data_IF_499184430362
#
_entry.id   IF_499184430362
#
_cell.length_a   1.000
_cell.length_b   1.000
_cell.length_c   1.000
_cell.angle_alpha   90.00
_cell.angle_beta   90.00
_cell.angle_gamma   90.00
#
_symmetry.space_group_name_H-M   'P 1'
#
loop_
_entity.id
_entity.type
_entity.pdbx_description
1 polymer ?
#
# COMPACT_ATOMS: atom_id res chain seq x y z
N UNK A 1 22.34 21.08 6.27
CA UNK A 1 21.55 20.13 6.23
C UNK A 1 21.51 19.45 7.44
N UNK A 2 20.52 19.30 7.81
CA UNK A 2 20.35 18.56 9.66
C UNK A 2 20.43 17.11 9.15
N UNK A 3 21.41 16.65 9.82
CA UNK A 3 21.89 14.85 9.32
C UNK A 3 20.28 13.91 9.98
N UNK A 4 20.00 13.14 8.93
CA UNK A 4 19.11 12.12 9.22
C UNK A 4 19.35 10.98 10.66
N UNK A 5 18.81 11.15 11.83
CA UNK A 5 18.97 10.43 13.13
C UNK A 5 17.71 9.30 13.21
N UNK A 6 18.22 8.43 12.67
CA UNK A 6 17.47 7.09 13.16
C UNK A 6 16.60 7.05 14.50
N UNK A 7 17.19 7.74 15.72
CA UNK A 7 16.92 8.10 17.25
C UNK A 7 15.27 8.65 17.26
N UNK A 8 15.25 9.66 16.32
CA UNK A 8 14.06 10.19 16.08
C UNK A 8 12.77 9.52 15.62
N UNK A 9 12.79 8.45 15.13
CA UNK A 9 11.60 7.39 14.55
C UNK A 9 11.06 6.90 15.38
N UNK A 10 11.36 6.45 16.71
CA UNK A 10 10.90 6.33 17.94
C UNK A 10 9.49 6.82 18.37
N UNK A 11 10.16 8.04 18.53
CA UNK A 11 9.06 9.34 19.10
C UNK A 11 7.92 9.24 17.77
N UNK A 12 8.10 9.42 16.64
CA UNK A 12 6.98 9.51 15.41
C UNK A 12 6.02 8.54 15.60
N UNK A 13 6.67 7.05 16.34
CA UNK A 13 5.72 5.65 15.95
C UNK A 13 4.86 5.92 17.36
N UNK A 14 5.91 6.76 18.97
CA UNK A 14 4.89 6.39 19.60
C UNK A 14 4.20 7.36 19.46
N UNK A 15 3.94 8.38 19.00
CA UNK A 15 2.72 9.54 18.12
C UNK A 15 1.98 8.91 17.49
N UNK A 16 1.76 7.95 16.63
CA UNK A 16 1.03 7.41 15.43
C UNK A 16 0.43 5.97 16.35
N UNK A 17 1.18 5.48 17.40
CA UNK A 17 0.65 4.36 18.21
C UNK A 17 -0.37 4.73 19.34
N UNK A 18 -0.14 6.18 19.77
CA UNK A 18 -0.96 7.00 20.56
C UNK A 18 -2.74 7.31 20.29
N UNK A 19 -2.59 7.65 19.00
CA UNK A 19 -3.69 8.21 17.96
C UNK A 19 -4.16 6.82 17.71
N UNK A 20 -3.63 6.21 16.93
CA UNK A 20 -4.00 4.52 16.72
C UNK A 20 -4.95 3.76 17.94
N UNK A 21 -4.25 3.65 18.99
CA UNK A 21 -5.05 3.26 20.45
C UNK A 21 -6.28 3.75 20.90
N UNK A 22 -6.53 5.23 20.17
CA UNK A 22 -7.68 5.65 20.36
C UNK A 22 -8.84 5.46 19.47
N UNK A 23 -8.21 5.32 18.51
CA UNK A 23 -9.33 5.00 16.59
C UNK A 23 -8.80 3.64 16.47
N UNK A 24 -8.12 2.43 16.56
CA UNK A 24 -8.19 1.50 16.19
C UNK A 24 -9.39 0.77 16.15
N UNK A 25 -10.50 0.89 16.43
CA UNK A 25 -11.80 -0.16 16.00
C UNK A 25 -12.38 0.22 15.03
N UNK A 26 -12.41 1.55 14.66
CA UNK A 26 -12.92 2.46 13.21
C UNK A 26 -11.97 2.15 12.06
N UNK A 27 -10.53 2.46 12.21
CA UNK A 27 -9.37 2.26 11.21
C UNK A 27 -9.88 0.51 10.81
N UNK A 28 -9.23 -0.19 12.08
CA UNK A 28 -8.88 -1.51 11.63
C UNK A 28 -10.54 -2.19 11.11
N UNK A 29 -11.39 -1.90 11.49
CA UNK A 29 -12.66 -2.17 10.46
C UNK A 29 -12.45 -2.06 9.10
N UNK A 30 -12.39 -0.52 8.76
CA UNK A 30 -12.90 -0.07 7.68
C UNK A 30 -11.44 -1.09 6.68
N UNK A 31 -10.10 -0.95 7.04
CA UNK A 31 -8.69 -1.74 6.48
C UNK A 31 -9.19 -2.74 6.03
N UNK A 32 -9.65 -4.00 7.28
CA UNK A 32 -9.97 -5.14 7.38
C UNK A 32 -11.60 -5.87 6.17
N UNK A 33 -12.29 -5.07 6.84
CA UNK A 33 -13.84 -5.03 5.87
C UNK A 33 -13.87 -4.55 4.59
N UNK A 34 -13.49 -3.63 4.01
CA UNK A 34 -13.65 -3.28 2.66
C UNK A 34 -13.05 -4.46 1.75
N UNK A 35 -11.59 -4.62 1.77
CA UNK A 35 -11.41 -6.09 1.38
C UNK A 35 -11.71 -6.88 0.78
N UNK A 36 -12.46 -7.67 2.14
CA UNK A 36 -12.94 -8.60 3.02
C UNK A 36 -14.65 -9.14 1.80
N UNK A 37 -15.55 -7.91 2.42
CA UNK A 37 -16.37 -7.57 1.08
C UNK A 37 -16.19 -7.37 -0.92
N UNK A 38 -15.13 -6.97 -0.42
CA UNK A 38 -14.89 -7.24 -2.12
C UNK A 38 -14.49 -8.80 -2.67
N UNK A 39 -13.53 -9.28 -1.67
CA UNK A 39 -13.18 -10.57 -2.01
C UNK A 39 -14.34 -11.51 -1.96
N UNK A 40 -15.41 -11.39 -0.81
CA UNK A 40 -16.72 -12.12 -1.23
C UNK A 40 -17.29 -11.72 -2.25
N UNK A 41 -17.73 -10.96 -2.44
CA UNK A 41 -18.95 -10.48 -3.83
C UNK A 41 -18.05 -9.89 -4.59
N UNK A 42 -16.63 -10.29 -5.40
CA UNK A 42 -16.18 -10.95 -6.30
C UNK A 42 -15.99 -12.21 -6.22
N UNK A 43 -15.39 -12.74 -5.83
CA UNK A 43 -14.58 -14.05 -5.15
C UNK A 43 -15.68 -15.09 -5.72
N UNK A 44 -16.88 -14.62 -4.91
CA UNK A 44 -17.74 -15.69 -5.01
C UNK A 44 -19.21 -15.28 -5.91
N UNK A 45 -19.52 -14.15 -6.28
CA UNK A 45 -20.08 -13.49 -7.19
C UNK A 45 -20.35 -14.00 -8.43
N UNK A 46 -18.82 -13.77 -8.77
CA UNK A 46 -18.37 -14.17 -9.79
C UNK A 46 -17.75 -15.51 -10.15
N UNK A 47 -17.44 -15.80 -9.03
CA UNK A 47 -16.43 -17.19 -9.21
C UNK A 47 -18.14 -18.51 -9.08
N UNK A 48 -19.05 -18.11 -9.34
CA UNK A 48 -20.36 -18.64 -9.78
C UNK A 48 -20.39 -19.19 -11.16
N UNK A 49 -19.74 -18.41 -11.85
CA UNK A 49 -19.94 -18.55 -13.26
C UNK A 49 -18.05 -18.71 -13.92
N UNK A 50 -17.59 -18.51 -13.26
CA UNK A 50 -15.82 -18.75 -13.44
C UNK A 50 -15.51 -19.82 -12.70
N UNK A 51 -15.23 -20.99 -12.48
CA UNK A 51 -14.80 -22.35 -11.85
C UNK A 51 -13.27 -21.63 -11.41
N UNK A 52 -12.43 -21.72 -12.54
CA UNK A 52 -10.97 -21.31 -12.47
C UNK A 52 -10.51 -20.96 -13.76
N UNK A 53 -9.27 -20.05 -12.78
CA UNK A 53 -8.73 -19.26 -14.00
C UNK A 53 -7.05 -18.82 -13.74
N UNK A 54 -6.30 -19.26 -14.27
CA UNK A 54 -4.82 -19.63 -13.93
C UNK A 54 -4.49 -20.81 -13.65
N UNK A 55 -5.33 -21.66 -13.66
CA UNK A 55 -5.35 -23.35 -12.93
C UNK A 55 -5.35 -22.69 -11.52
N UNK A 56 -6.36 -22.28 -10.64
CA UNK A 56 -6.81 -22.14 -9.23
C UNK A 56 -8.18 -21.62 -9.63
N UNK A 57 -8.49 -21.54 -8.45
CA UNK A 57 -10.06 -21.63 -8.11
C UNK A 57 -10.45 -20.00 -8.39
N UNK A 58 -11.38 -19.36 -9.11
CA UNK A 58 -10.83 -17.81 -8.99
C UNK A 58 -11.15 -17.03 -7.50
N UNK A 59 -12.20 -17.29 -6.54
CA UNK A 59 -12.32 -16.88 -5.71
C UNK A 59 -10.76 -16.67 -4.99
N UNK A 60 -9.77 -18.10 -5.13
CA UNK A 60 -8.42 -18.22 -4.60
C UNK A 60 -7.49 -17.15 -5.47
N UNK A 61 -7.72 -16.71 -6.66
CA UNK A 61 -7.33 -16.03 -7.67
C UNK A 61 -7.27 -14.44 -6.95
N UNK A 62 -8.93 -13.84 -6.95
CA UNK A 62 -9.42 -12.54 -6.45
C UNK A 62 -8.67 -12.46 -5.13
N UNK A 63 -8.38 -13.43 -3.80
CA UNK A 63 -8.10 -13.62 -2.51
C UNK A 63 -6.96 -13.08 -2.54
N UNK A 64 -6.09 -12.91 -3.64
CA UNK A 64 -4.13 -13.34 -3.78
C UNK A 64 -4.26 -11.65 -4.60
N UNK A 65 -5.02 -11.21 -5.08
CA UNK A 65 -5.36 -9.97 -5.29
C UNK A 65 -5.98 -8.81 -4.90
N UNK A 66 -6.79 -9.28 -3.89
CA UNK A 66 -7.09 -8.66 -2.58
C UNK A 66 -6.07 -7.56 -1.62
N UNK A 67 -5.01 -8.85 -1.29
CA UNK A 67 -4.09 -8.05 -0.83
C UNK A 67 -3.85 -6.89 -1.25
N UNK A 68 -3.23 -6.68 -2.73
CA UNK A 68 -2.80 -5.69 -3.06
C UNK A 68 -3.46 -4.49 -2.99
N UNK A 69 -4.99 -4.52 -3.44
CA UNK A 69 -5.90 -3.85 -2.91
C UNK A 69 -5.67 -3.45 -1.65
N UNK A 70 -5.62 -3.57 -0.64
CA UNK A 70 -5.70 -3.90 1.02
C UNK A 70 -4.90 -2.72 1.19
N UNK A 71 -3.62 -3.08 0.36
CA UNK A 71 -2.32 -2.59 0.58
C UNK A 71 -2.01 -1.21 -0.04
N UNK A 72 -2.81 -0.95 -1.05
CA UNK A 72 -3.14 0.20 -2.20
C UNK A 72 -4.12 1.14 -1.32
N UNK A 73 -4.86 0.81 -0.73
CA UNK A 73 -6.18 1.85 -0.09
C UNK A 73 -5.47 1.93 1.34
N UNK A 74 -5.03 1.16 2.18
CA UNK A 74 -4.17 1.40 3.72
C UNK A 74 -3.14 1.75 3.59
N UNK A 75 -2.71 1.71 2.72
CA UNK A 75 -1.19 3.21 2.66
C UNK A 75 -1.22 4.39 2.01
N UNK A 76 -2.22 4.35 0.55
CA UNK A 76 -2.12 5.55 0.12
C UNK A 76 -3.23 6.94 0.55
N UNK A 77 -4.39 5.92 1.07
CA UNK A 77 -5.29 7.13 1.69
C UNK A 77 -4.65 8.15 2.97
N UNK A 78 -4.34 6.77 4.02
CA UNK A 78 -3.73 7.86 5.31
C UNK A 78 -2.09 8.58 4.65
N UNK A 79 -1.68 8.36 3.69
CA UNK A 79 -0.49 9.55 3.24
C UNK A 79 -1.41 10.46 2.29
N UNK A 80 -2.34 10.63 1.69
CA UNK A 80 -2.61 11.36 1.56
C UNK A 80 -3.72 12.11 2.51
N UNK A 81 -4.42 11.85 2.79
CA UNK A 81 -5.22 12.87 3.66
C UNK A 81 -4.75 12.55 5.21
N UNK A 82 -3.88 12.11 6.22
CA UNK A 82 -3.96 12.21 7.50
C UNK A 82 -2.55 13.57 6.61
N UNK A 83 -1.68 13.19 6.33
CA UNK A 83 -0.96 14.45 6.40
C UNK A 83 -1.32 15.25 5.42
N UNK A 84 -2.36 15.71 4.99
CA UNK A 84 -3.02 16.70 4.82
C UNK A 84 -3.24 17.38 5.92
N UNK A 85 -4.50 16.78 6.36
CA UNK A 85 -4.67 17.13 7.91
C UNK A 85 -4.18 17.31 8.85
N UNK A 86 -2.90 16.47 9.33
CA UNK A 86 -1.96 17.02 10.24
C UNK A 86 -1.37 18.47 9.77
N UNK A 87 -0.99 18.54 8.54
CA UNK A 87 -0.33 19.98 7.92
C UNK A 87 -1.39 21.33 7.80
N UNK A 88 -2.58 20.95 7.47
CA UNK A 88 -3.06 22.19 6.89
C UNK A 88 -4.55 21.99 7.60
N UNK A 89 -4.59 21.72 8.01
CA UNK A 89 -5.68 22.08 9.50
C UNK A 89 -5.61 21.79 11.27
N UNK A 90 -4.42 20.56 11.55
CA UNK A 90 -4.33 20.64 12.67
C UNK A 90 -2.64 21.29 12.98
N UNK A 91 -1.59 21.61 11.85
CA UNK A 91 -0.78 22.25 11.97
C UNK A 91 0.19 21.51 12.67
N UNK A 92 0.23 20.37 12.96
CA UNK A 92 0.68 19.60 14.29
C UNK A 92 2.60 19.43 13.35
N UNK A 93 2.56 19.28 12.31
CA UNK A 93 3.73 19.18 11.83
C UNK A 93 4.57 20.95 12.25
N UNK A 94 3.98 21.78 12.73
CA UNK A 94 4.77 22.73 12.78
C UNK A 94 5.35 22.54 14.28
N UNK A 95 4.74 22.17 14.88
CA UNK A 95 4.83 21.97 16.51
C UNK A 95 6.21 20.55 16.54
N UNK A 96 5.73 19.77 15.66
CA UNK A 96 7.23 18.65 15.58
C UNK A 96 8.43 18.92 15.05
N UNK A 97 8.55 20.28 13.71
CA UNK A 97 9.75 20.76 13.51
C UNK A 97 10.34 21.81 14.45
N UNK A 98 9.43 22.05 15.18
CA UNK A 98 9.99 23.69 15.70
C UNK A 98 10.85 22.53 16.90
N UNK A 99 10.68 20.80 17.26
CA UNK A 99 11.79 20.16 18.17
C UNK A 99 13.28 19.86 16.99
N UNK A 100 14.37 19.53 17.59
CA UNK A 100 15.10 18.77 16.42
C UNK A 100 14.79 17.92 15.05
N UNK A 101 13.45 17.40 15.42
CA UNK A 101 13.23 16.49 14.32
C UNK A 101 13.25 17.15 13.00
N UNK A 102 13.76 16.44 11.84
CA UNK A 102 14.07 16.78 10.46
C UNK A 102 12.96 16.39 9.60
N UNK A 103 12.17 17.23 8.80
CA UNK A 103 11.11 17.02 7.69
C UNK A 103 11.22 15.27 7.01
N UNK A 104 12.62 14.87 6.73
CA UNK A 104 12.91 13.78 6.29
C UNK A 104 12.43 12.76 7.56
N UNK A 105 12.97 12.60 8.64
CA UNK A 105 12.78 11.52 9.80
C UNK A 105 11.14 12.03 9.81
N UNK A 106 10.16 12.28 10.08
CA UNK A 106 9.34 12.75 10.07
C UNK A 106 8.12 12.02 9.21
N UNK A 107 8.56 12.36 7.64
CA UNK A 107 8.02 12.01 6.30
C UNK A 107 8.42 10.10 6.57
N UNK A 108 9.60 9.88 6.95
CA UNK A 108 9.87 8.55 6.78
C UNK A 108 9.28 7.88 8.42
N UNK A 109 9.06 8.10 9.53
CA UNK A 109 8.69 7.90 10.70
C UNK A 109 7.12 7.68 10.73
N UNK A 110 6.25 8.27 10.00
CA UNK A 110 4.97 8.41 9.58
C UNK A 110 4.66 7.24 8.05
N UNK A 111 5.68 7.36 7.43
CA UNK A 111 5.11 6.32 6.08
C UNK A 111 5.63 4.41 6.85
N UNK A 112 6.65 4.51 7.66
CA UNK A 112 6.80 3.28 8.02
C UNK A 112 6.04 3.08 9.13
N UNK A 113 5.29 3.37 9.86
CA UNK A 113 4.04 3.63 10.61
C UNK A 113 3.11 2.46 9.78
N UNK A 114 2.45 3.67 9.04
CA UNK A 114 1.66 3.30 8.23
C UNK A 114 1.67 1.91 7.29
N UNK A 115 2.84 1.62 7.12
CA UNK A 115 3.74 0.10 6.27
C UNK A 115 3.70 -1.28 7.00
N UNK A 116 3.99 -0.40 8.12
CA UNK A 116 3.71 -1.55 9.21
C UNK A 116 2.42 -2.04 9.23
N UNK A 117 1.47 -1.32 9.72
CA UNK A 117 -0.24 -1.76 9.85
C UNK A 117 -0.57 -1.88 9.07
N UNK A 118 -0.09 -1.52 7.54
CA UNK A 118 -0.82 -2.09 6.45
C UNK A 118 -0.37 -3.52 6.10
N UNK A 119 1.09 -3.58 6.58
CA UNK A 119 1.85 -5.32 6.69
C UNK A 119 0.86 -6.10 7.41
N UNK A 120 0.63 -5.94 8.28
CA UNK A 120 -0.92 -6.69 8.92
C UNK A 120 -2.23 -6.78 8.09
N UNK A 121 -2.75 -5.90 8.35
CA UNK A 121 -3.96 -5.63 7.24
C UNK A 121 -4.35 -6.15 5.96
N UNK A 122 -3.05 -6.05 5.15
CA UNK A 122 -2.75 -6.41 3.69
C UNK A 122 -2.42 -8.16 4.20
N UNK A 123 -2.30 -8.27 4.85
CA UNK A 123 -2.65 -10.30 4.79
C UNK A 123 -3.84 -10.59 5.13
N UNK A 124 -4.56 -9.55 5.69
CA UNK A 124 -5.76 -10.57 5.85
C UNK A 124 -7.11 -10.90 5.08
N UNK A 125 -7.26 -10.49 3.33
CA UNK A 125 -7.53 -11.51 2.57
C UNK A 125 -6.91 -12.69 2.17
N UNK A 126 -5.99 -12.56 2.41
CA UNK A 126 -4.78 -13.97 1.91
C UNK A 126 -5.42 -14.84 3.33
N UNK A 127 -5.55 -14.64 4.27
CA UNK A 127 -5.70 -15.57 5.57
C UNK A 127 -7.47 -16.36 5.45
N UNK A 128 -7.92 -15.31 4.57
CA UNK A 128 -9.58 -15.29 4.16
C UNK A 128 -9.96 -15.98 3.43
N UNK A 129 -8.70 -16.47 2.34
CA UNK A 129 -8.93 -17.20 1.45
C UNK A 129 -8.45 -18.80 1.55
N UNK A 130 -7.91 -19.14 2.63
CA UNK A 130 -7.66 -20.53 3.28
C UNK A 130 -8.66 -21.27 2.84
N UNK A 131 -9.84 -21.16 3.45
CA UNK A 131 -10.79 -21.67 3.93
C UNK A 131 -11.73 -22.33 2.04
N UNK A 132 -11.50 -20.88 0.97
CA UNK A 132 -11.72 -21.66 -0.14
C UNK A 132 -10.46 -22.33 -0.58
N UNK A 133 -9.74 -22.62 -0.38
CA UNK A 133 -8.83 -23.61 -0.89
C UNK A 133 -7.44 -23.16 -1.45
N UNK A 134 -7.41 -22.13 -0.88
CA UNK A 134 -5.47 -21.48 -0.59
C UNK A 134 -4.96 -23.02 0.13
N UNK A 135 -4.06 -23.16 -0.55
CA UNK A 135 -3.10 -24.10 0.77
C UNK A 135 -2.10 -23.73 1.12
N UNK A 136 -2.24 -23.26 2.69
CA UNK A 136 -0.83 -23.32 3.47
C UNK A 136 0.32 -23.32 2.70
N UNK A 137 0.88 -22.28 2.83
CA UNK A 137 2.65 -22.43 2.41
C UNK A 137 3.66 -21.80 2.82
N UNK A 138 4.87 -22.08 3.52
CA UNK A 138 5.97 -21.58 4.24
C UNK A 138 6.20 -19.88 3.15
N UNK A 139 5.89 -19.65 2.55
CA UNK A 139 6.14 -18.54 1.30
C UNK A 139 5.00 -17.59 1.78
N UNK A 140 3.97 -18.15 2.46
CA UNK A 140 2.71 -17.07 2.57
C UNK A 140 3.50 -16.29 4.31
N UNK A 141 4.59 -16.61 4.72
CA UNK A 141 5.37 -16.04 5.63
C UNK A 141 5.84 -14.28 5.37
N UNK A 142 6.44 -14.52 3.72
CA UNK A 142 6.40 -13.75 3.30
C UNK A 142 5.83 -12.31 3.32
N UNK A 143 3.99 -12.96 2.96
CA UNK A 143 3.23 -11.53 2.66
C UNK A 143 3.15 -10.54 3.08
N UNK A 144 3.11 -10.52 4.75
CA UNK A 144 3.28 -9.59 5.41
C UNK A 144 4.61 -8.69 5.03
N UNK A 145 5.78 -9.06 4.82
CA UNK A 145 7.24 -7.91 4.40
C UNK A 145 7.07 -7.54 2.88
N UNK A 146 6.49 -8.59 1.74
CA UNK A 146 5.83 -7.92 0.71
C UNK A 146 4.98 -6.69 1.10
N UNK A 147 3.59 -6.94 1.68
CA UNK A 147 3.12 -6.22 2.12
C UNK A 147 3.61 -4.25 2.67
N UNK A 148 4.42 -5.21 3.38
CA UNK A 148 5.29 -3.65 3.77
C UNK A 148 6.48 -3.06 3.20
N UNK A 149 6.74 -3.42 2.40
CA UNK A 149 7.63 -2.95 1.31
C UNK A 149 7.31 -1.88 -0.01
N UNK A 150 5.88 -2.45 -0.15
CA UNK A 150 4.85 -2.26 -1.43
C UNK A 150 4.29 -1.05 -0.79
N UNK A 151 3.49 -1.30 0.85
CA UNK A 151 2.79 -0.04 1.58
C UNK A 151 3.49 1.11 1.79
N UNK A 152 5.53 0.84 2.12
CA UNK A 152 5.72 2.12 2.19
C UNK A 152 5.84 2.96 1.07
N UNK A 153 6.20 2.62 -0.37
CA UNK A 153 6.29 3.14 -0.99
C UNK A 153 5.09 4.19 -1.83
N UNK A 154 3.84 2.99 -1.50
CA UNK A 154 2.77 4.07 -1.85
C UNK A 154 2.61 4.87 -1.02
N UNK A 155 2.76 4.76 0.67
CA UNK A 155 2.90 5.82 1.62
C UNK A 155 3.20 6.96 0.74
N UNK A 156 4.80 7.05 1.06
CA UNK A 156 5.32 8.20 0.31
C UNK A 156 4.44 8.43 -0.78
N UNK A 157 4.39 8.02 -1.68
CA UNK A 157 3.45 8.68 -3.40
C UNK A 157 2.10 9.18 -2.93
N UNK A 158 1.49 9.31 -1.64
CA UNK A 158 0.35 9.83 -0.81
C UNK A 158 0.64 11.08 -0.26
N UNK A 159 1.72 11.01 0.58
CA UNK A 159 2.33 12.27 0.88
C UNK A 159 2.85 12.64 -0.17
N UNK A 160 3.94 12.38 -1.06
CA UNK A 160 3.94 13.47 -2.38
C UNK A 160 3.07 13.77 -2.83
N UNK A 161 1.54 13.30 -3.21
CA UNK A 161 0.49 13.78 -3.61
C UNK A 161 -0.07 14.87 -2.62
N UNK A 162 -0.25 14.69 -1.67
CA UNK A 162 -0.88 15.29 -0.04
C UNK A 162 0.47 16.55 -0.29
N UNK A 163 1.32 16.87 -0.46
CA UNK A 163 2.69 18.14 -0.70
C UNK A 163 2.09 19.09 -2.22
N UNK A 164 1.28 18.30 -3.12
CA UNK A 164 1.14 19.10 -4.13
C UNK A 164 -0.33 19.68 -4.14
N UNK A 165 -1.39 18.97 -3.52
CA UNK A 165 -2.27 19.74 -3.68
C UNK A 165 -2.19 20.83 -2.23
N UNK A 166 -3.35 21.59 -2.71
CA UNK A 166 -3.79 22.95 -2.11
C UNK A 166 -4.92 22.67 -1.16
N UNK A 167 -6.23 21.98 -1.55
CA UNK A 167 -7.44 21.93 -1.27
C UNK A 167 -7.78 20.42 -1.35
N UNK A 168 -8.48 19.90 -0.15
CA UNK A 168 -8.89 18.72 -0.02
C UNK A 168 -9.54 18.05 -1.00
N UNK A 169 -10.43 18.43 -1.48
CA UNK A 169 -11.20 18.04 -3.05
C UNK A 169 -10.35 17.78 -4.20
N UNK A 170 -9.10 18.05 -4.01
CA UNK A 170 -8.52 17.54 -5.15
C UNK A 170 -7.96 15.60 -5.05
N UNK A 171 -7.84 15.67 -3.96
CA UNK A 171 -7.92 13.98 -3.68
C UNK A 171 -8.61 13.36 -4.68
N UNK A 172 -10.01 13.75 -4.63
CA UNK A 172 -10.63 12.98 -5.55
C UNK A 172 -10.23 12.84 -7.20
N UNK A 173 -9.39 13.57 -7.99
CA UNK A 173 -9.14 13.55 -9.09
C UNK A 173 -7.42 12.78 -9.01
N UNK A 174 -6.67 12.83 -8.11
CA UNK A 174 -6.08 11.68 -7.84
C UNK A 174 -6.47 9.95 -8.09
N UNK A 175 -7.40 10.45 -7.27
CA UNK A 175 -8.09 8.62 -6.93
C UNK A 175 -8.49 8.33 -8.30
N UNK A 176 -9.00 9.10 -8.64
CA UNK A 176 -9.89 8.49 -10.25
C UNK A 176 -8.87 8.54 -11.36
N UNK A 177 -8.39 9.25 -11.09
CA UNK A 177 -7.37 9.47 -12.46
C UNK A 177 -5.83 8.74 -12.46
N UNK A 178 -5.78 8.12 -11.20
CA UNK A 178 -4.00 7.43 -10.78
C UNK A 178 -4.31 6.05 -10.23
N UNK A 179 -5.37 6.14 -8.69
CA UNK A 179 -5.26 5.04 -8.24
C UNK A 179 -5.95 4.30 -8.88
N UNK A 180 -7.16 4.23 -9.71
CA UNK A 180 -7.67 3.64 -10.09
C UNK A 180 -8.06 2.60 -10.91
N UNK A 181 -7.05 3.49 -12.24
CA UNK A 181 -6.19 2.97 -13.44
C UNK A 181 -5.31 1.76 -12.42
N UNK A 182 -4.54 2.38 -11.65
CA UNK A 182 -3.64 1.64 -11.09
C UNK A 182 -3.81 0.01 -10.43
N UNK A 183 -5.43 0.11 -9.91
CA UNK A 183 -5.91 -0.99 -9.40
C UNK A 183 -6.29 -2.16 -10.83
N UNK A 184 -6.88 -1.48 -11.84
CA UNK A 184 -7.43 -1.95 -12.96
C UNK A 184 -6.36 -2.53 -14.06
N UNK A 185 -5.32 -2.50 -13.85
CA UNK A 185 -4.09 -2.32 -14.32
C UNK A 185 -3.32 -3.01 -14.20
N UNK A 186 -3.37 -3.69 -12.43
CA UNK A 186 -2.48 -4.30 -11.32
C UNK A 186 -2.77 -6.11 -12.04
N UNK A 187 -4.01 -6.64 -12.57
CA UNK A 187 -4.00 -7.58 -12.54
C UNK A 187 -4.49 -8.55 -11.39
N UNK A 188 -5.04 -7.69 -10.84
CA UNK A 188 -5.85 -8.16 -9.35
C UNK A 188 -7.33 -8.59 -10.28
N UNK A 189 -8.12 -8.85 -10.77
CA UNK A 189 -9.47 -9.15 -11.25
C UNK A 189 -9.64 -9.93 -12.37
N UNK A 190 -8.49 -10.43 -13.05
CA UNK A 190 -8.33 -11.18 -14.50
C UNK A 190 -6.34 -10.99 -14.88
N UNK A 191 -6.16 -12.10 -14.84
CA UNK A 191 -4.60 -12.13 -15.41
C UNK A 191 -4.31 -11.55 -17.21
N UNK A 192 -3.03 -11.14 -16.48
CA UNK A 192 -2.31 -9.93 -17.59
C UNK A 192 -2.06 -10.78 -18.86
N UNK A 193 -1.82 -12.08 -18.25
CA UNK A 193 -1.58 -12.93 -19.88
C UNK A 193 -2.40 -13.29 -20.83
N UNK A 194 -2.48 -12.96 -21.89
CA UNK A 194 -3.36 -12.84 -22.89
C UNK A 194 -3.95 -11.76 -24.10
N UNK A 195 -3.63 -10.34 -22.54
CA UNK A 195 -4.07 -8.84 -23.51
C UNK A 195 -2.98 -8.80 -24.04
N UNK A 196 -3.27 -7.61 -24.73
CA UNK A 196 -2.34 -6.67 -25.65
C UNK A 196 -1.35 -6.38 -25.43
N UNK A 197 0.05 -6.47 -25.58
CA UNK A 197 1.68 -6.13 -25.17
C UNK A 197 1.41 -4.81 -24.62
N UNK A 198 1.18 -4.09 -25.03
CA UNK A 198 1.13 -2.49 -24.23
C UNK A 198 0.25 -2.48 -22.95
N UNK A 199 -0.21 -3.57 -22.79
CA UNK A 199 -0.76 -3.95 -21.33
C UNK A 199 -0.03 -3.91 -20.52
N UNK A 200 0.90 -5.22 -20.56
CA UNK A 200 2.13 -5.47 -19.79
C UNK A 200 3.07 -4.65 -19.26
N UNK A 201 3.73 -3.75 -20.58
CA UNK A 201 4.29 -2.88 -20.39
C UNK A 201 3.84 -1.62 -19.19
N UNK A 202 2.82 -1.55 -19.44
CA UNK A 202 2.21 -0.25 -18.60
C UNK A 202 2.47 -1.09 -17.20
N UNK A 203 1.61 -2.36 -17.08
CA UNK A 203 1.55 -3.26 -15.73
C UNK A 203 3.09 -3.38 -14.82
N UNK A 204 4.13 -3.46 -15.98
CA UNK A 204 5.62 -3.59 -15.29
C UNK A 204 6.26 -2.39 -14.66
N UNK A 205 5.60 -0.77 -14.77
CA UNK A 205 5.65 -0.26 -14.45
C UNK A 205 4.74 0.66 -13.01
N UNK A 206 3.36 -0.45 -13.00
CA UNK A 206 2.57 -0.51 -11.65
C UNK A 206 3.33 -1.33 -10.62
N UNK A 207 3.56 -0.88 -9.48
CA UNK A 207 3.87 -1.10 -8.37
C UNK A 207 2.79 -1.80 -7.53
N UNK A 208 1.78 -1.86 -7.60
CA UNK A 208 0.30 -2.71 -7.51
C UNK A 208 0.65 -4.54 -8.08
N UNK A 209 0.96 -4.17 -9.39
CA UNK A 209 1.14 -4.99 -10.50
C UNK A 209 2.33 -6.20 -9.52
N UNK A 210 3.71 -5.52 -9.14
CA UNK A 210 4.66 -6.44 -8.56
C UNK A 210 4.63 -6.94 -7.24
N UNK A 211 3.21 -6.27 -6.67
CA UNK A 211 3.12 -6.98 -5.13
C UNK A 211 2.13 -7.93 -5.81
N UNK A 212 0.85 -7.85 -6.10
CA UNK A 212 0.25 -8.87 -6.85
C UNK A 212 1.24 -10.28 -7.09
N UNK A 213 2.18 -9.87 -7.85
CA UNK A 213 2.90 -10.85 -8.77
C UNK A 213 3.83 -11.79 -6.85
N UNK A 214 4.31 -11.00 -6.63
CA UNK A 214 5.29 -11.38 -4.86
C UNK A 214 4.22 -12.07 -4.51
N UNK A 215 2.80 -11.65 -4.17
CA UNK A 215 2.02 -12.54 -3.11
C UNK A 215 1.58 -13.67 -3.77
N UNK A 216 1.51 -13.41 -5.36
CA UNK A 216 1.13 -14.70 -5.63
C UNK A 216 2.31 -15.83 -5.92
N UNK A 217 3.45 -15.56 -5.99
CA UNK A 217 4.61 -16.36 -6.08
C UNK A 217 4.81 -16.99 -4.54
N UNK A 218 4.18 -15.83 -3.13
CA UNK A 218 4.72 -16.58 -2.12
C UNK A 218 3.37 -17.42 -1.98
N UNK A 219 2.03 -17.52 -2.00
CA UNK A 219 1.18 -18.15 -1.53
C UNK A 219 1.52 -19.69 -2.61
N UNK A 220 1.57 -19.28 -4.01
CA UNK A 220 1.79 -20.88 -4.74
C UNK A 220 2.72 -21.29 -4.96
N UNK A 221 3.79 -20.98 -4.24
CA UNK A 221 4.70 -21.36 -4.07
C UNK A 221 5.85 -21.29 -5.52
N UNK A 222 5.71 -20.45 -6.02
CA UNK A 222 6.42 -19.82 -7.43
C UNK A 222 7.78 -19.10 -7.08
N UNK A 223 7.81 -18.82 -5.88
CA UNK A 223 9.03 -18.01 -5.65
C UNK A 223 10.36 -18.26 -6.54
N UNK A 224 11.30 -17.69 -7.85
CA UNK A 224 11.86 -17.88 -8.40
C UNK A 224 13.35 -16.60 -8.55
N UNK A 225 14.06 -16.84 -9.30
CA UNK A 225 14.83 -15.17 -9.33
C UNK A 225 14.29 -14.30 -10.50
N UNK A 226 12.99 -14.31 -10.96
CA UNK A 226 12.33 -13.47 -11.39
C UNK A 226 11.44 -13.31 -10.61
N UNK A 227 11.09 -13.21 -8.93
CA UNK A 227 10.71 -12.42 -8.05
C UNK A 227 11.34 -11.50 -7.10
N UNK A 228 12.41 -11.46 -7.61
CA UNK A 228 13.69 -10.64 -7.16
C UNK A 228 13.60 -9.53 -8.02
N UNK A 229 13.12 -9.19 -8.87
CA UNK A 229 12.83 -7.89 -9.70
C UNK A 229 11.20 -7.39 -9.59
N UNK A 230 10.83 -7.78 -9.36
CA UNK A 230 9.55 -7.26 -8.43
C UNK A 230 9.74 -6.77 -7.55
N UNK A 231 10.55 -7.20 -6.44
CA UNK A 231 11.39 -6.64 -4.87
C UNK A 231 11.70 -5.31 -5.35
N UNK A 232 13.06 -5.68 -6.19
CA UNK A 232 13.44 -4.80 -6.56
C UNK A 232 12.67 -3.40 -7.07
N UNK A 233 11.52 -3.26 -8.19
CA UNK A 233 10.94 -2.82 -8.62
C UNK A 233 10.06 -2.11 -6.92
N UNK A 234 9.68 -2.58 -6.49
CA UNK A 234 9.26 -2.45 -5.05
C UNK A 234 10.35 -0.89 -4.51
N UNK A 235 11.11 -1.61 -3.91
CA UNK A 235 12.70 -0.68 -3.17
C UNK A 235 12.53 0.39 -4.29
N UNK A 236 12.79 0.41 -5.83
CA UNK A 236 13.38 1.57 -6.27
C UNK A 236 11.82 2.56 -6.57
N UNK A 237 10.73 1.81 -6.73
CA UNK A 237 9.40 2.92 -6.43
C UNK A 237 9.40 3.63 -4.96
N UNK A 238 9.76 2.90 -3.72
CA UNK A 238 9.70 3.38 -2.35
C UNK A 238 10.99 4.46 -2.25
N UNK A 239 11.69 4.51 -3.00
CA UNK A 239 12.99 5.61 -2.98
C UNK A 239 12.73 6.66 -3.68
N UNK A 240 12.18 6.50 -5.21
CA UNK A 240 11.75 7.41 -5.24
C UNK A 240 10.59 8.32 -4.84
N UNK A 241 9.36 7.54 -4.23
CA UNK A 241 8.50 8.47 -3.74
C UNK A 241 8.72 8.61 -2.36
N UNK A 242 9.54 8.21 -1.74
CA UNK A 242 10.36 8.48 -0.38
C UNK A 242 11.36 9.99 -0.72
N UNK A 243 11.64 10.30 -1.94
CA UNK A 243 12.63 11.05 -2.12
C UNK A 243 12.00 12.54 -2.05
N UNK A 244 10.73 12.44 -3.50
CA UNK A 244 9.61 13.26 -4.01
C UNK A 244 8.74 13.83 -2.88
N UNK A 245 8.20 13.00 -2.22
CA UNK A 245 7.90 13.08 -0.42
C UNK A 245 8.39 13.86 0.03
N UNK A 246 9.34 13.72 0.96
CA UNK A 246 10.35 14.70 1.42
C UNK A 246 11.07 16.18 0.93
N UNK A 247 11.26 16.03 -0.29
CA UNK A 247 11.48 17.09 -1.08
C UNK A 247 10.59 18.02 -1.12
N UNK A 248 9.07 17.75 -1.57
CA UNK A 248 7.74 18.08 -1.60
C UNK A 248 6.92 18.77 -0.43
N UNK A 249 7.84 18.15 0.84
CA UNK A 249 7.70 18.36 1.81
C UNK A 249 8.40 19.35 2.82
N UNK A 250 9.53 19.35 2.13
CA UNK A 250 10.32 20.15 2.94
C UNK A 250 9.96 21.56 2.08
N UNK A 251 10.07 21.56 0.93
CA UNK A 251 9.15 23.13 0.51
C UNK A 251 8.23 23.93 0.84
N UNK A 252 7.21 22.69 1.70
CA UNK A 252 5.61 23.22 1.41
C UNK A 252 6.21 23.65 3.48
N UNK A 253 7.05 23.11 4.35
CA UNK A 253 6.75 22.93 5.59
C UNK A 253 8.22 24.16 5.89
N UNK A 254 8.67 24.66 5.26
CA UNK A 254 9.68 25.52 5.94
C UNK A 254 10.14 26.71 5.04
N UNK A 255 9.53 26.62 3.55
CA UNK A 255 9.38 28.18 2.96
C UNK A 255 7.64 28.59 3.41
#
# INVERSE_FOLDING_TARGET
>A
MARFDVRSLPAVWTRELIIFKRYWPGTTFTAVLEPLIFLFAIGLGVGAFIDEIAGVKYVVFVGTGAVATAVLFSSVFPGMYNTFIARVFQKVYDGILSTPTTTAELMVGEASWVAARTAVYGSVPMMATIPFGLTPRWGMLLVPFICFISALGLTFLGQYISGLVKVIDSFSYFQSALLTPLLFVSGTYFPIDGLPRWFGTISNVNPVYHCIELVRDACFGTLSRASLWHVLALVVFAAITGTLSIRVMTKRLIT
#
